data_IF_115164068550
#
_entry.id   IF_115164068550
#
_cell.length_a   1.000
_cell.length_b   1.000
_cell.length_c   1.000
_cell.angle_alpha   90.00
_cell.angle_beta   90.00
_cell.angle_gamma   90.00
#
_symmetry.space_group_name_H-M   'P 1'
#
loop_
_entity.id
_entity.type
_entity.pdbx_description
1 polymer ?
#
# COMPACT_ATOMS: atom_id res chain seq x y z
N UNK A 1 -9.00 23.59 15.36
CA UNK A 1 -7.83 24.55 14.93
C UNK A 1 -6.76 24.06 14.33
N UNK A 2 -6.98 24.35 12.88
CA UNK A 2 -5.59 23.97 12.00
C UNK A 2 -4.19 23.92 12.44
N UNK A 3 -3.12 23.36 12.68
CA UNK A 3 -1.79 23.02 12.89
C UNK A 3 -0.56 22.70 11.94
N UNK A 4 -0.35 24.01 11.75
CA UNK A 4 0.69 23.67 10.83
C UNK A 4 2.03 23.48 11.03
N UNK A 5 2.84 22.55 10.35
CA UNK A 5 4.09 21.95 10.75
C UNK A 5 5.25 21.99 9.50
N UNK A 6 5.96 22.30 9.90
CA UNK A 6 7.32 21.74 8.92
C UNK A 6 7.99 20.54 8.81
N UNK A 7 7.94 19.79 7.56
CA UNK A 7 8.58 18.83 7.42
C UNK A 7 9.93 18.81 8.13
N UNK A 8 10.53 17.42 9.05
CA UNK A 8 12.26 17.51 9.32
C UNK A 8 12.94 17.55 8.39
N UNK A 9 14.25 17.95 8.75
CA UNK A 9 15.38 18.16 7.22
C UNK A 9 15.75 17.12 6.16
N UNK A 10 15.28 15.98 7.16
CA UNK A 10 15.88 14.69 6.23
C UNK A 10 14.14 14.55 5.49
N UNK A 11 13.08 14.30 5.80
CA UNK A 11 11.81 14.46 5.03
C UNK A 11 11.68 15.63 3.91
N UNK A 12 12.44 16.76 4.10
CA UNK A 12 12.84 17.81 3.34
C UNK A 12 13.43 17.23 2.12
N UNK A 13 14.39 16.85 2.62
CA UNK A 13 15.63 16.56 1.42
C UNK A 13 15.15 15.43 0.95
N UNK A 14 14.63 14.48 0.97
CA UNK A 14 13.59 13.10 0.76
C UNK A 14 12.80 13.45 -0.55
N UNK A 15 11.81 14.28 -0.10
CA UNK A 15 11.10 14.93 -0.65
C UNK A 15 11.56 15.46 -2.25
N UNK A 16 12.24 16.53 -2.06
CA UNK A 16 13.28 17.23 -2.97
C UNK A 16 14.07 16.25 -4.24
N UNK A 17 14.71 15.34 -3.17
CA UNK A 17 15.25 14.00 -4.19
C UNK A 17 14.08 13.30 -5.24
N UNK A 18 13.27 13.26 -4.36
CA UNK A 18 12.10 12.06 -5.37
C UNK A 18 11.17 12.55 -6.27
N UNK A 19 11.12 14.75 -6.09
CA UNK A 19 10.78 15.07 -7.14
C UNK A 19 11.42 15.01 -8.29
N UNK A 20 12.91 15.57 -8.19
CA UNK A 20 13.64 15.90 -8.69
C UNK A 20 14.36 14.85 -9.69
N UNK A 21 14.62 14.15 -8.99
CA UNK A 21 15.57 12.87 -9.35
C UNK A 21 15.10 11.37 -9.70
N UNK A 22 14.10 11.24 -9.40
CA UNK A 22 13.26 9.66 -9.48
C UNK A 22 12.49 9.32 -10.79
N UNK A 23 12.66 10.09 -11.56
CA UNK A 23 12.16 9.88 -12.91
C UNK A 23 12.00 8.90 -13.54
N UNK A 24 12.10 7.80 -13.23
CA UNK A 24 12.27 6.35 -14.36
C UNK A 24 11.10 5.83 -14.30
N UNK A 25 10.16 5.58 -13.13
CA UNK A 25 9.24 4.68 -13.05
C UNK A 25 7.93 5.21 -11.88
N UNK A 26 7.56 6.00 -12.18
CA UNK A 26 6.51 6.73 -11.80
C UNK A 26 5.23 5.93 -11.67
N UNK A 27 4.99 5.04 -11.73
CA UNK A 27 3.98 3.46 -11.30
C UNK A 27 3.71 3.10 -10.10
N UNK A 28 5.13 3.29 -9.46
CA UNK A 28 5.47 2.81 -7.82
C UNK A 28 4.69 3.21 -6.90
N UNK A 29 4.09 4.52 -7.35
CA UNK A 29 3.06 5.44 -6.53
C UNK A 29 1.80 4.09 -5.85
N UNK A 30 1.76 4.20 -7.07
CA UNK A 30 0.49 2.69 -6.67
C UNK A 30 0.53 1.47 -6.40
N UNK A 31 1.65 0.94 -6.26
CA UNK A 31 2.30 -0.12 -5.63
C UNK A 31 2.39 0.02 -3.71
N UNK A 32 3.18 1.63 -3.75
CA UNK A 32 3.31 1.37 -2.67
C UNK A 32 2.11 1.85 -1.74
N UNK A 33 1.23 2.54 -2.12
CA UNK A 33 0.08 3.51 -1.71
C UNK A 33 -0.98 2.25 -1.32
N UNK A 34 -1.39 0.63 -2.39
CA UNK A 34 -1.66 -0.43 -2.15
C UNK A 34 -1.12 -1.00 -1.27
N UNK A 35 0.07 -1.23 -0.72
CA UNK A 35 0.64 -2.33 0.20
C UNK A 35 0.54 -1.63 1.36
N UNK A 36 0.58 -0.14 1.36
CA UNK A 36 0.27 0.36 2.92
C UNK A 36 -1.49 0.09 3.05
N UNK A 37 -2.10 0.08 2.10
CA UNK A 37 -3.58 -0.21 2.35
C UNK A 37 -4.19 -1.63 3.07
N UNK A 38 -2.96 -2.45 2.00
CA UNK A 38 -3.09 -3.87 2.56
C UNK A 38 -2.74 -3.74 3.88
N UNK A 39 -1.58 -3.43 4.47
CA UNK A 39 -1.09 -3.70 5.64
C UNK A 39 -1.82 -2.97 6.74
N UNK A 40 -2.47 -1.85 6.30
CA UNK A 40 -3.98 -1.31 7.27
C UNK A 40 -4.53 -2.56 7.46
N UNK A 41 -4.79 -3.14 6.64
CA UNK A 41 -6.15 -3.90 6.58
C UNK A 41 -5.70 -5.34 7.55
N UNK A 42 -4.29 -5.90 7.62
CA UNK A 42 -3.62 -6.71 7.98
C UNK A 42 -3.61 -6.27 9.44
N UNK A 43 -3.17 -5.18 9.83
CA UNK A 43 -3.22 -4.46 11.65
C UNK A 43 -4.47 -4.87 11.98
N UNK A 44 -5.62 -4.30 10.90
CA UNK A 44 -6.64 -4.60 11.82
C UNK A 44 -7.38 -5.76 11.92
N UNK A 45 -7.45 -6.64 11.08
CA UNK A 45 -7.65 -8.02 11.06
C UNK A 45 -6.83 -8.80 12.53
N UNK A 46 -5.83 -8.58 12.52
CA UNK A 46 -5.04 -8.46 14.23
C UNK A 46 -5.14 -8.13 14.98
N UNK A 47 -5.77 -7.00 15.55
CA UNK A 47 -6.40 -6.18 16.65
C UNK A 47 -7.48 -6.95 16.87
N UNK A 48 -8.52 -7.57 15.30
CA UNK A 48 -9.58 -8.33 15.65
C UNK A 48 -9.70 -9.77 16.38
N UNK A 49 -8.53 -10.48 16.29
CA UNK A 49 -8.26 -11.34 17.09
C UNK A 49 -7.84 -11.48 18.01
N UNK A 50 -7.03 -10.21 17.98
CA UNK A 50 -6.08 -9.84 19.57
C UNK A 50 -6.31 -9.32 20.53
N UNK A 51 -7.42 -8.36 20.32
CA UNK A 51 -7.67 -7.68 21.33
C UNK A 51 -9.10 -7.44 21.54
N UNK A 52 -9.36 -7.39 22.80
CA UNK A 52 -11.07 -8.00 23.14
C UNK A 52 -11.40 -6.59 22.74
N UNK A 53 -11.23 -5.32 22.62
CA UNK A 53 -11.50 -3.93 22.31
C UNK A 53 -12.07 -4.27 20.56
N UNK A 54 -11.59 -5.19 19.95
CA UNK A 54 -11.82 -5.02 18.38
C UNK A 54 -12.77 -6.42 17.94
N UNK A 55 -13.05 -7.34 18.98
CA UNK A 55 -13.49 -8.91 18.79
C UNK A 55 -14.76 -8.25 18.18
N UNK A 56 -15.46 -7.11 18.46
CA UNK A 56 -17.12 -6.98 18.24
C UNK A 56 -17.17 -6.01 17.10
N UNK A 57 -15.74 -5.62 16.49
CA UNK A 57 -15.75 -5.10 15.06
C UNK A 57 -16.02 -6.10 13.87
N UNK A 58 -17.09 -5.99 13.36
CA UNK A 58 -17.73 -6.44 12.03
C UNK A 58 -17.23 -5.61 10.93
N UNK A 59 -16.70 -6.23 9.92
CA UNK A 59 -15.90 -5.32 8.86
C UNK A 59 -16.00 -6.31 7.81
N UNK A 60 -15.70 -5.69 6.14
CA UNK A 60 -15.26 -6.20 4.90
C UNK A 60 -14.42 -5.76 4.98
N UNK A 61 -13.05 -6.32 4.96
CA UNK A 61 -11.75 -5.76 4.44
C UNK A 61 -11.87 -5.19 2.80
N UNK A 62 -11.36 -3.95 2.22
CA UNK A 62 -11.70 -4.01 0.99
C UNK A 62 -10.50 -2.18 0.51
N UNK A 63 -10.16 -2.48 -0.63
CA UNK A 63 -9.27 -1.04 -1.15
C UNK A 63 -10.34 -0.69 -2.23
N UNK A 64 -10.74 0.94 -2.13
CA UNK A 64 -11.37 1.38 -3.18
C UNK A 64 -10.42 2.02 -3.85
N UNK A 65 -10.52 2.24 -5.11
CA UNK A 65 -9.78 3.36 -5.97
C UNK A 65 -10.87 3.86 -6.97
N UNK A 66 -10.90 5.45 -6.98
CA UNK A 66 -11.66 5.93 -7.66
C UNK A 66 -11.11 7.34 -8.01
N UNK A 67 -11.07 7.95 -9.48
CA UNK A 67 -10.19 8.61 -10.39
C UNK A 67 -11.02 10.15 -11.00
N UNK A 68 -10.96 10.89 -10.76
CA UNK A 68 -11.94 12.03 -11.42
C UNK A 68 -11.35 13.21 -12.66
N UNK A 69 -11.06 12.79 -13.87
CA UNK A 69 -10.29 13.81 -14.59
C UNK A 69 -10.51 15.46 -15.37
N UNK A 70 -11.58 15.44 -14.55
CA UNK A 70 -12.26 16.86 -14.55
C UNK A 70 -11.49 17.83 -13.54
N UNK A 71 -11.63 16.78 -12.18
CA UNK A 71 -10.72 17.43 -10.85
C UNK A 71 -9.69 17.16 -10.77
N UNK A 72 -8.93 16.69 -11.72
CA UNK A 72 -7.80 15.89 -11.73
C UNK A 72 -7.28 15.62 -10.18
N UNK A 73 -8.41 14.01 -9.53
CA UNK A 73 -8.03 13.65 -8.70
C UNK A 73 -7.86 12.08 -8.89
N UNK A 74 -6.83 11.69 -8.01
CA UNK A 74 -6.77 9.56 -7.63
C UNK A 74 -7.14 9.68 -6.00
N UNK A 75 -8.03 8.75 -6.01
CA UNK A 75 -8.37 8.78 -4.83
C UNK A 75 -8.15 7.43 -4.02
N UNK A 76 -7.23 7.19 -3.10
CA UNK A 76 -7.29 5.39 -2.78
C UNK A 76 -7.55 5.65 -1.12
N UNK A 77 -8.49 4.59 -1.44
CA UNK A 77 -8.92 4.06 0.32
C UNK A 77 -9.13 2.95 0.96
N UNK A 78 -8.95 2.85 1.80
CA UNK A 78 -9.27 1.55 2.72
C UNK A 78 -10.07 1.54 4.21
N UNK A 79 -10.28 0.34 4.42
CA UNK A 79 -11.08 0.51 5.60
C UNK A 79 -10.37 -0.08 6.68
N UNK A 80 -9.04 -0.25 6.86
CA UNK A 80 -8.11 -0.90 7.71
C UNK A 80 -8.03 0.05 9.15
N UNK A 81 -7.52 -0.26 10.11
CA UNK A 81 -7.08 -0.01 11.19
C UNK A 81 -7.26 1.84 11.30
N UNK A 82 -6.46 2.65 10.04
CA UNK A 82 -6.93 3.83 10.17
C UNK A 82 -5.75 4.34 11.04
N UNK A 83 -5.69 5.91 11.15
CA UNK A 83 -4.57 7.17 12.12
C UNK A 83 -5.75 7.62 12.88
N UNK A 84 -4.93 8.08 13.85
CA UNK A 84 -5.48 9.02 14.94
C UNK A 84 -4.48 9.99 14.49
N UNK A 85 -4.68 11.52 15.00
CA UNK A 85 -4.12 12.96 15.20
C UNK A 85 -2.57 12.48 14.97
N UNK A 86 -2.30 11.49 16.36
CA UNK A 86 -0.69 11.63 16.69
C UNK A 86 -0.29 11.06 15.79
N UNK A 87 -0.44 10.07 15.16
CA UNK A 87 -0.19 8.82 14.12
C UNK A 87 -0.42 9.45 12.77
N UNK A 88 -1.03 10.41 12.45
CA UNK A 88 -0.93 11.47 11.12
C UNK A 88 0.55 12.56 11.32
N UNK A 89 0.73 12.87 12.58
CA UNK A 89 1.38 13.80 12.80
C UNK A 89 3.45 12.85 12.63
N UNK A 90 3.09 11.80 13.52
CA UNK A 90 4.29 11.21 13.98
C UNK A 90 4.86 10.65 12.47
N UNK A 91 3.98 9.48 11.98
CA UNK A 91 3.69 8.56 10.66
C UNK A 91 4.42 9.28 9.42
N UNK A 92 3.66 10.52 9.54
CA UNK A 92 3.46 11.00 7.91
C UNK A 92 4.13 12.75 7.92
N UNK A 93 4.12 12.76 9.54
CA UNK A 93 5.50 14.61 9.42
C UNK A 93 6.41 14.10 10.12
N UNK A 94 6.67 12.68 10.64
CA UNK A 94 7.84 12.70 11.48
C UNK A 94 9.10 11.48 11.25
N UNK A 95 8.32 10.35 10.53
CA UNK A 95 8.98 8.91 10.62
C UNK A 95 9.88 9.28 9.22
N UNK A 96 10.50 8.93 9.19
CA UNK A 96 11.52 8.00 8.92
C UNK A 96 12.84 8.25 9.04
N UNK A 97 12.88 8.01 10.51
CA UNK A 97 14.46 8.21 10.78
C UNK A 97 15.70 7.57 9.79
N UNK A 98 15.06 6.48 10.35
CA UNK A 98 16.24 5.05 9.86
C UNK A 98 16.03 4.90 8.69
N UNK A 99 14.94 4.82 8.20
CA UNK A 99 14.43 4.36 6.53
C UNK A 99 15.19 5.73 5.80
N UNK A 100 14.33 7.02 5.86
CA UNK A 100 14.85 7.82 5.19
C UNK A 100 16.56 8.40 5.40
N UNK A 101 17.11 8.27 6.47
CA UNK A 101 18.28 7.99 6.51
C UNK A 101 19.39 7.57 5.92
N UNK A 102 18.85 5.89 6.06
CA UNK A 102 19.17 4.81 5.34
C UNK A 102 19.03 5.11 3.73
N UNK A 103 18.15 5.76 3.16
CA UNK A 103 17.79 5.79 1.67
C UNK A 103 18.71 6.45 1.59
N UNK A 104 18.77 8.05 2.08
CA UNK A 104 19.75 8.99 1.80
C UNK A 104 21.46 8.34 1.64
N UNK A 105 21.55 7.47 2.45
CA UNK A 105 23.12 7.17 2.18
C UNK A 105 23.35 6.14 1.54
N UNK A 106 21.68 5.48 1.09
CA UNK A 106 22.27 4.76 -0.04
C UNK A 106 22.06 4.99 -1.68
N UNK A 107 21.55 6.33 -1.55
CA UNK A 107 22.06 7.15 -2.98
C UNK A 107 23.19 6.97 -3.75
N UNK A 108 22.83 6.15 -5.09
CA UNK A 108 23.66 6.10 -5.91
C UNK A 108 23.93 7.08 -6.74
N UNK A 109 23.59 7.72 -6.90
CA UNK A 109 23.20 8.73 -8.25
C UNK A 109 22.25 8.46 -9.47
N UNK A 110 22.33 7.11 -9.33
CA UNK A 110 21.84 6.51 -10.62
C UNK A 110 20.09 6.05 -10.28
N UNK A 111 19.49 6.92 -11.36
CA UNK A 111 18.11 6.89 -10.85
C UNK A 111 17.24 5.84 -11.20
N UNK A 112 17.71 5.05 -11.61
CA UNK A 112 16.85 3.66 -11.98
C UNK A 112 16.87 2.61 -10.94
N UNK A 113 18.35 2.59 -10.22
CA UNK A 113 18.65 2.23 -8.93
C UNK A 113 17.94 2.20 -7.55
N UNK A 114 17.71 4.09 -7.76
CA UNK A 114 18.05 4.85 -6.35
C UNK A 114 15.99 5.05 -6.05
N UNK A 115 15.16 4.86 -7.51
CA UNK A 115 13.74 4.59 -7.30
C UNK A 115 13.61 3.03 -6.77
N UNK A 116 14.13 2.29 -6.95
CA UNK A 116 13.97 0.77 -6.37
C UNK A 116 14.11 0.17 -4.93
N UNK A 117 14.96 1.42 -4.18
CA UNK A 117 15.16 1.64 -2.91
C UNK A 117 13.99 2.41 -2.58
N UNK A 118 13.31 2.92 -2.27
CA UNK A 118 11.91 3.22 -2.02
C UNK A 118 10.80 3.02 -1.14
N UNK A 119 10.75 1.27 -1.67
CA UNK A 119 10.13 0.42 -0.84
C UNK A 119 10.88 -0.21 0.51
N UNK A 120 12.09 -0.15 0.37
CA UNK A 120 13.41 -1.25 1.82
C UNK A 120 12.91 0.24 2.74
N UNK A 121 13.09 1.24 3.11
CA UNK A 121 13.24 2.61 3.60
C UNK A 121 11.71 3.36 4.25
N UNK A 122 10.72 2.23 3.95
CA UNK A 122 9.32 2.96 4.41
C UNK A 122 8.93 4.20 3.90
N UNK A 123 9.59 4.71 2.66
CA UNK A 123 9.61 6.39 2.48
C UNK A 123 8.22 5.88 1.26
N UNK A 124 7.85 4.86 0.90
CA UNK A 124 7.26 4.72 -0.28
C UNK A 124 5.41 5.78 -0.18
N UNK A 125 5.32 6.03 1.08
CA UNK A 125 4.14 6.97 0.72
C UNK A 125 4.43 8.70 0.18
N UNK A 126 5.97 9.22 0.54
CA UNK A 126 5.96 10.20 -0.28
C UNK A 126 6.34 10.39 -1.20
N UNK A 127 6.63 9.01 -2.35
CA UNK A 127 6.86 8.72 -3.97
C UNK A 127 4.81 9.38 -4.45
N UNK A 128 3.96 9.52 -3.86
CA UNK A 128 2.70 9.68 -4.56
C UNK A 128 3.31 11.28 -5.01
N UNK A 129 4.35 11.75 -4.14
CA UNK A 129 4.45 13.49 -4.68
C UNK A 129 5.33 13.66 -6.54
N UNK A 130 5.39 12.43 -6.51
CA UNK A 130 5.92 12.18 -7.93
C UNK A 130 5.32 12.98 -8.88
N UNK A 131 4.13 12.51 -8.75
CA UNK A 131 2.76 12.82 -9.55
C UNK A 131 1.53 13.19 -9.45
N UNK A 132 1.67 14.02 -7.75
CA UNK A 132 1.00 14.77 -7.26
C UNK A 132 1.40 15.91 -7.10
N UNK A 133 1.07 17.11 -7.17
CA UNK A 133 1.49 18.47 -6.70
C UNK A 133 0.61 18.80 -5.00
N UNK A 134 -0.27 18.22 -4.55
CA UNK A 134 -0.74 18.38 -3.29
C UNK A 134 -1.49 16.83 -3.10
N UNK A 135 -1.29 16.65 -1.34
CA UNK A 135 -1.77 14.86 -1.03
C UNK A 135 -2.79 15.37 0.19
N UNK A 136 -4.12 15.19 0.10
CA UNK A 136 -5.11 14.97 1.43
C UNK A 136 -4.91 13.64 2.03
N UNK A 137 -4.59 13.60 3.09
CA UNK A 137 -4.88 12.42 4.05
C UNK A 137 -5.70 12.25 4.80
N UNK A 138 -7.14 11.57 4.76
CA UNK A 138 -8.38 11.89 6.01
C UNK A 138 -8.37 10.61 6.37
N UNK A 139 -8.23 10.78 7.27
CA UNK A 139 -7.95 9.47 8.25
C UNK A 139 -8.89 9.15 9.53
N UNK A 140 -9.57 8.38 9.89
CA UNK A 140 -10.06 7.48 11.19
C UNK A 140 -9.95 6.32 11.86
N UNK A 141 -9.36 6.67 13.09
CA UNK A 141 -8.79 4.82 13.83
C UNK A 141 -10.18 4.31 14.19
N UNK A 142 -10.25 3.00 14.09
CA UNK A 142 -11.22 1.75 14.22
C UNK A 142 -11.27 2.47 15.47
N UNK A 143 -12.59 2.29 15.72
CA UNK A 143 -13.43 2.74 17.60
C UNK A 143 -12.91 4.10 17.50
N UNK A 144 -12.48 4.97 17.03
CA UNK A 144 -12.40 6.42 17.28
C UNK A 144 -13.77 7.04 17.04
N UNK A 145 -13.65 7.99 17.14
CA UNK A 145 -14.94 9.02 16.84
C UNK A 145 -14.46 10.37 16.25
N UNK A 146 -12.89 10.66 16.36
CA UNK A 146 -12.51 11.76 16.03
C UNK A 146 -11.91 10.67 14.50
N UNK A 147 -11.79 12.11 13.02
CA UNK A 147 -11.44 12.23 12.27
C UNK A 147 -10.28 13.08 12.10
N UNK A 148 -9.36 13.16 11.13
CA UNK A 148 -8.32 14.04 11.38
C UNK A 148 -7.77 14.30 9.93
N UNK A 149 -7.77 15.06 8.73
CA UNK A 149 -7.31 15.38 8.10
C UNK A 149 -5.72 15.80 7.42
N UNK A 150 -4.74 15.20 7.12
CA UNK A 150 -3.32 15.94 7.03
C UNK A 150 -3.38 16.70 5.72
N UNK A 151 -2.61 17.41 5.50
CA UNK A 151 -2.67 17.95 3.91
C UNK A 151 -1.34 18.93 3.86
N UNK A 152 -0.40 18.40 2.84
CA UNK A 152 0.95 18.70 2.25
C UNK A 152 0.74 19.13 0.60
N UNK A 153 1.50 19.74 0.35
CA UNK A 153 1.89 19.89 -1.08
C UNK A 153 3.93 19.61 -1.17
N UNK A 154 3.91 19.06 -0.24
CA UNK A 154 5.74 18.38 -0.04
C UNK A 154 6.73 19.63 0.32
N UNK A 155 5.90 21.25 0.77
CA UNK A 155 6.89 21.88 1.62
C UNK A 155 6.82 21.92 3.09
N UNK A 156 5.70 22.26 3.53
CA UNK A 156 5.10 21.88 4.54
C UNK A 156 3.84 21.18 4.77
N UNK A 157 3.34 20.66 6.09
CA UNK A 157 1.89 19.43 6.28
C UNK A 157 1.46 20.48 7.59
N UNK A 158 -0.28 20.49 7.03
CA UNK A 158 -1.12 20.79 8.64
C UNK A 158 -1.96 19.69 8.79
N UNK A 159 -2.40 19.14 9.91
CA UNK A 159 -3.42 18.30 10.54
C UNK A 159 -4.47 19.30 10.90
N UNK A 160 -5.95 18.88 10.97
CA UNK A 160 -7.14 19.27 11.18
C UNK A 160 -7.67 18.14 11.21
N UNK A 161 -9.27 18.56 12.38
CA UNK A 161 -10.17 17.88 12.78
C UNK A 161 -11.02 17.80 11.17
N UNK A 162 -11.66 16.54 11.20
CA UNK A 162 -12.51 16.26 10.00
C UNK A 162 -13.48 15.40 9.85
N UNK A 163 -14.53 15.47 9.39
CA UNK A 163 -15.70 14.25 9.67
C UNK A 163 -15.04 13.02 8.25
N UNK A 164 -15.86 11.74 8.86
CA UNK A 164 -15.37 10.77 8.31
C UNK A 164 -16.59 9.72 8.77
N UNK A 165 -17.73 8.98 8.03
CA UNK A 165 -18.16 8.15 8.63
C UNK A 165 -17.40 7.13 9.30
N UNK A 166 -17.23 6.21 8.34
CA UNK A 166 -16.04 4.77 8.16
C UNK A 166 -15.08 5.28 8.67
N UNK A 167 -14.35 4.35 9.48
CA UNK A 167 -13.03 4.28 10.04
C UNK A 167 -12.04 4.02 8.81
N UNK A 168 -10.83 4.14 8.79
CA UNK A 168 -9.70 3.76 7.73
C UNK A 168 -9.13 4.78 7.27
N UNK A 169 -8.41 5.00 6.09
CA UNK A 169 -8.12 6.05 5.55
C UNK A 169 -8.27 6.39 3.74
N UNK A 170 -8.21 7.46 3.36
CA UNK A 170 -8.64 7.91 2.25
C UNK A 170 -7.87 8.65 2.10
N UNK A 171 -6.99 8.65 0.85
CA UNK A 171 -5.60 9.40 0.22
C UNK A 171 -6.01 9.86 -0.86
N UNK A 172 -6.49 11.33 -1.08
CA UNK A 172 -6.50 12.09 -2.23
C UNK A 172 -5.08 12.61 -2.88
N UNK A 173 -4.97 12.29 -3.87
CA UNK A 173 -3.65 13.14 -4.96
C UNK A 173 -4.70 13.95 -5.67
N UNK A 174 -3.95 15.01 -5.85
CA UNK A 174 -4.03 16.26 -6.75
C UNK A 174 -3.03 15.75 -7.90
N UNK A 175 -3.71 15.51 -9.21
CA UNK A 175 -2.66 14.85 -10.11
C UNK A 175 -1.78 16.34 -10.35
N UNK A 176 -0.30 16.06 -10.71
CA UNK A 176 0.52 17.10 -11.97
C UNK A 176 -0.59 16.96 -13.20
N UNK A 177 -0.60 15.27 -13.40
CA UNK A 177 -1.30 15.58 -15.27
C UNK A 177 -2.27 14.06 -14.96
N UNK A 178 -3.22 14.11 -16.12
CA UNK A 178 -3.87 13.38 -16.49
C UNK A 178 -3.38 11.64 -16.51
N UNK A 179 -2.11 11.64 -16.47
CA UNK A 179 -1.33 10.21 -17.17
C UNK A 179 -1.56 8.97 -16.06
N UNK A 180 -2.71 9.49 -15.41
CA UNK A 180 -2.90 8.13 -14.31
C UNK A 180 -4.36 8.18 -13.77
N UNK A 181 -4.99 8.99 -14.70
CA UNK A 181 -6.27 9.20 -14.55
C UNK A 181 -7.07 8.69 -15.91
N UNK A 182 -6.28 7.52 -16.23
CA UNK A 182 -6.74 6.68 -17.13
C UNK A 182 -6.91 5.33 -16.65
N UNK A 183 -8.50 4.90 -17.28
CA UNK A 183 -8.85 3.83 -16.60
C UNK A 183 -7.80 2.54 -16.95
N UNK A 184 -7.95 2.26 -18.09
CA UNK A 184 -6.75 1.03 -18.56
C UNK A 184 -5.71 1.23 -17.98
N UNK A 185 -5.17 1.77 -17.77
CA UNK A 185 -4.09 2.43 -17.25
C UNK A 185 -3.71 1.99 -16.13
N UNK A 186 -4.66 2.86 -14.87
CA UNK A 186 -4.98 2.63 -13.74
C UNK A 186 -4.75 0.67 -13.36
N UNK A 187 -6.14 0.10 -14.07
CA UNK A 187 -6.17 -1.26 -13.91
C UNK A 187 -4.71 -2.32 -14.39
N UNK A 188 -4.34 -1.71 -15.33
CA UNK A 188 -2.77 -2.77 -15.72
C UNK A 188 -2.07 -2.49 -14.71
N UNK A 189 -1.37 -0.93 -13.74
CA UNK A 189 -0.81 -1.07 -12.93
C UNK A 189 -1.46 -1.95 -11.65
N UNK A 190 -2.28 -1.70 -11.54
CA UNK A 190 -3.33 -2.40 -9.92
C UNK A 190 -2.82 -4.14 -10.32
N UNK A 191 -3.17 -4.72 -11.69
CA UNK A 191 -3.09 -6.10 -12.30
C UNK A 191 -1.41 -6.35 -12.11
N UNK A 192 -0.55 -5.81 -12.37
CA UNK A 192 0.66 -5.61 -12.06
C UNK A 192 1.39 -5.92 -10.93
N UNK A 193 0.77 -5.29 -10.14
CA UNK A 193 1.72 -4.98 -8.65
C UNK A 193 0.98 -5.46 -7.37
N UNK A 194 -0.66 -6.06 -7.59
CA UNK A 194 -1.50 -6.35 -6.56
C UNK A 194 -2.74 -7.34 -6.73
N UNK A 195 -2.56 -8.31 -7.81
CA UNK A 195 -3.22 -9.08 -8.08
C UNK A 195 -3.03 -10.15 -6.73
N UNK A 196 -2.02 -9.91 -6.38
CA UNK A 196 -1.47 -11.22 -5.07
C UNK A 196 -1.82 -10.52 -3.88
N UNK A 197 -2.34 -9.47 -3.73
CA UNK A 197 -2.90 -8.82 -2.34
C UNK A 197 -4.05 -9.56 -2.13
N UNK A 198 -4.11 -9.92 -0.75
CA UNK A 198 -5.64 -10.54 -0.23
C UNK A 198 -6.63 -10.74 -0.22
N UNK A 199 -6.63 -9.21 -0.40
CA UNK A 199 -7.58 -8.22 -0.27
C UNK A 199 -8.51 -7.67 -1.62
N UNK A 200 -9.59 -7.55 -1.75
CA UNK A 200 -10.33 -7.32 -3.05
C UNK A 200 -9.96 -5.57 -3.35
N UNK A 201 -9.88 -5.57 -4.22
CA UNK A 201 -9.40 -4.01 -4.82
C UNK A 201 -10.55 -3.62 -6.39
N UNK A 202 -11.39 -2.81 -5.56
CA UNK A 202 -12.32 -1.66 -6.42
C UNK A 202 -11.75 -0.88 -7.07
N UNK A 203 -12.54 -0.53 -8.59
CA UNK A 203 -11.95 0.44 -9.06
C UNK A 203 -13.42 0.98 -9.96
N UNK A 204 -13.58 2.16 -9.68
CA UNK A 204 -14.71 2.88 -10.57
C UNK A 204 -14.08 2.59 -12.27
N UNK A 205 -14.87 1.89 -13.12
CA UNK A 205 -14.98 2.14 -14.22
C UNK A 205 -16.22 2.19 -14.80
N UNK A 206 -16.41 3.19 -16.34
CA UNK A 206 -17.03 2.91 -17.26
C UNK A 206 -17.83 2.05 -17.89
N UNK A 207 -19.21 1.58 -17.82
CA UNK A 207 -19.75 0.72 -18.47
C UNK A 207 -20.88 1.73 -19.37
N UNK A 208 -20.58 1.24 -20.53
CA UNK A 208 -21.57 1.60 -21.52
C UNK A 208 -22.81 1.08 -21.89
N UNK A 209 -24.25 1.53 -21.14
CA UNK A 209 -25.41 0.63 -21.43
C UNK A 209 -25.95 1.05 -22.92
N UNK A 210 -26.37 0.03 -23.74
CA UNK A 210 -26.97 0.69 -24.91
C UNK A 210 -28.35 0.90 -25.02
N UNK A 211 -29.12 1.46 -25.44
CA UNK A 211 -30.78 2.17 -25.52
C UNK A 211 -31.28 0.81 -25.48
N UNK A 212 -32.44 1.05 -24.31
CA UNK A 212 -33.12 -0.33 -24.40
C UNK A 212 -34.36 0.05 -25.36
N UNK A 213 -35.41 -0.52 -25.36
CA UNK A 213 -36.76 -0.23 -26.47
C UNK A 213 -37.17 0.61 -26.29
N UNK A 214 -37.35 1.45 -26.99
CA UNK A 214 -37.95 3.06 -26.25
C UNK A 214 -37.00 4.38 -25.98
N UNK A 215 -35.74 4.01 -25.90
CA UNK A 215 -35.21 5.25 -25.80
C UNK A 215 -34.04 5.31 -26.99
N UNK A 216 -33.65 6.84 -27.27
CA UNK A 216 -32.78 7.13 -28.06
C UNK A 216 -31.29 7.14 -28.12
N UNK A 217 -30.65 7.09 -26.92
CA UNK A 217 -29.31 7.29 -26.70
C UNK A 217 -29.40 6.17 -25.79
N UNK A 218 -28.23 5.75 -25.75
CA UNK A 218 -27.73 4.84 -24.55
C UNK A 218 -26.79 5.48 -23.66
N UNK A 219 -26.53 5.25 -22.37
CA UNK A 219 -25.75 6.10 -21.14
C UNK A 219 -24.64 5.34 -20.70
N UNK A 220 -23.87 6.09 -20.19
CA UNK A 220 -22.51 5.31 -19.18
C UNK A 220 -22.84 5.73 -17.85
N UNK A 221 -22.54 4.42 -17.19
CA UNK A 221 -22.85 4.49 -15.66
C UNK A 221 -21.38 4.08 -15.35
N UNK A 222 -21.26 4.59 -14.19
CA UNK A 222 -20.07 4.14 -13.06
C UNK A 222 -19.96 3.16 -12.54
N UNK A 223 -19.37 1.98 -12.86
CA UNK A 223 -19.80 0.55 -11.82
C UNK A 223 -18.31 0.63 -10.87
N UNK A 224 -18.91 0.34 -9.74
CA UNK A 224 -17.51 0.07 -9.07
C UNK A 224 -17.09 -1.47 -8.75
N UNK A 225 -16.34 -1.82 -9.43
CA UNK A 225 -15.70 -3.46 -9.94
C UNK A 225 -14.54 -4.05 -8.96
N UNK A 226 -14.42 -4.76 -8.74
CA UNK A 226 -13.19 -5.72 -7.86
C UNK A 226 -12.19 -5.88 -9.62
N UNK A 227 -10.84 -5.37 -9.62
CA UNK A 227 -9.82 -5.56 -10.74
C UNK A 227 -9.03 -6.25 -9.73
N UNK A 228 -8.44 -6.70 -9.06
CA UNK A 228 -7.42 -7.63 -8.46
C UNK A 228 -8.39 -9.18 -8.29
N UNK A 229 -7.24 -10.05 -8.42
CA UNK A 229 -7.65 -11.42 -8.14
C UNK A 229 -8.04 -11.49 -6.52
N UNK A 230 -7.61 -10.96 -6.07
CA UNK A 230 -7.86 -10.93 -4.01
C UNK A 230 -7.03 -12.61 -3.77
N UNK A 231 -5.93 -13.05 -4.48
CA UNK A 231 -5.53 -14.45 -4.33
C UNK A 231 -4.34 -14.45 -3.26
N UNK A 232 -4.21 -14.94 -2.46
CA UNK A 232 -3.29 -15.21 -1.15
C UNK A 232 -2.29 -16.34 -2.12
N UNK A 233 -1.25 -15.83 -2.54
CA UNK A 233 -0.33 -16.51 -3.64
C UNK A 233 0.23 -17.82 -3.42
N UNK A 234 0.45 -17.66 -1.65
CA UNK A 234 1.37 -18.90 -0.63
C UNK A 234 -0.13 -20.00 -0.89
N UNK A 235 -1.19 -19.92 -1.38
CA UNK A 235 -2.33 -20.76 -0.81
C UNK A 235 -2.92 -21.39 -3.03
N UNK A 236 -2.00 -20.96 -3.40
CA UNK A 236 -2.44 -20.73 -5.36
C UNK A 236 -1.73 -22.39 -5.47
N UNK A 237 -2.38 -23.11 -6.29
CA UNK A 237 -1.72 -24.42 -6.69
C UNK A 237 -0.62 -24.36 -7.39
N UNK A 238 0.60 -24.98 -7.42
CA UNK A 238 1.79 -24.37 -7.82
C UNK A 238 2.01 -24.29 -9.38
N UNK A 239 0.72 -25.58 -9.91
CA UNK A 239 0.52 -25.41 -11.36
C UNK A 239 -0.07 -24.16 -12.09
N UNK A 240 -0.59 -23.38 -11.12
CA UNK A 240 -1.50 -22.09 -11.78
C UNK A 240 -0.47 -20.98 -11.69
N UNK A 241 0.61 -21.23 -10.92
CA UNK A 241 1.54 -19.94 -10.56
C UNK A 241 2.44 -19.87 -11.63
N UNK A 242 2.57 -18.91 -12.85
CA UNK A 242 3.91 -18.59 -13.01
C UNK A 242 5.32 -17.91 -12.14
N UNK A 243 6.25 -18.15 -12.49
CA UNK A 243 7.66 -17.80 -11.79
C UNK A 243 7.52 -16.06 -11.87
N UNK A 244 7.25 -15.20 -12.79
CA UNK A 244 6.80 -14.04 -12.73
C UNK A 244 5.46 -13.29 -11.23
N UNK A 245 4.70 -14.65 -11.10
CA UNK A 245 3.82 -14.05 -9.85
C UNK A 245 4.38 -14.36 -8.87
N UNK A 246 5.00 -14.91 -8.17
CA UNK A 246 6.34 -14.96 -7.39
C UNK A 246 7.45 -14.08 -7.15
N UNK A 247 7.89 -13.13 -8.18
CA UNK A 247 8.72 -12.32 -8.08
C UNK A 247 7.52 -11.14 -7.90
N UNK A 248 6.57 -10.81 -8.27
CA UNK A 248 5.80 -10.00 -8.25
C UNK A 248 5.36 -9.69 -6.67
N UNK A 249 4.90 -10.81 -6.34
CA UNK A 249 4.67 -11.01 -4.84
C UNK A 249 6.03 -10.56 -3.93
N UNK A 250 6.83 -11.25 -4.36
CA UNK A 250 8.23 -10.79 -3.61
C UNK A 250 8.63 -9.40 -3.53
N UNK A 251 8.62 -8.72 -4.48
CA UNK A 251 8.57 -7.30 -4.58
C UNK A 251 7.63 -6.32 -3.30
N UNK A 252 6.45 -7.21 -3.49
CA UNK A 252 5.33 -6.50 -2.84
C UNK A 252 5.71 -6.84 -1.64
N UNK A 253 5.83 -7.36 -0.90
CA UNK A 253 5.79 -8.46 0.52
C UNK A 253 7.24 -8.14 0.88
N UNK A 254 8.45 -7.79 0.28
CA UNK A 254 10.16 -7.42 0.63
C UNK A 254 10.13 -5.81 0.58
N UNK A 255 9.18 -5.20 -0.39
CA UNK A 255 9.22 -3.86 -0.83
C UNK A 255 10.63 -3.29 -1.63
N UNK A 256 11.13 -4.76 -2.11
CA UNK A 256 12.28 -5.08 -3.15
C UNK A 256 11.96 -4.40 -4.66
N UNK A 257 12.92 -4.33 -5.26
CA UNK A 257 12.60 -4.04 -6.47
C UNK A 257 13.30 -5.16 -7.37
N UNK A 258 14.31 -5.53 -7.12
CA UNK A 258 14.58 -6.82 -7.76
C UNK A 258 14.52 -8.02 -7.52
N UNK A 259 13.88 -9.20 -8.16
CA UNK A 259 13.72 -10.77 -8.29
C UNK A 259 14.21 -11.40 -7.32
N UNK A 260 13.65 -12.07 -6.51
CA UNK A 260 14.63 -12.75 -5.44
C UNK A 260 15.21 -13.76 -6.11
N UNK A 261 16.53 -14.59 -5.51
CA UNK A 261 17.26 -15.63 -6.13
C UNK A 261 16.85 -16.75 -6.32
N UNK A 262 15.96 -17.10 -4.64
CA UNK A 262 15.22 -18.34 -5.01
C UNK A 262 13.92 -18.07 -4.59
N UNK A 263 12.56 -18.65 -4.85
CA UNK A 263 11.99 -18.86 -3.75
C UNK A 263 11.55 -20.72 -3.54
N UNK A 264 10.93 -20.80 -2.63
CA UNK A 264 10.61 -22.14 -2.51
C UNK A 264 9.36 -22.24 -1.85
N UNK A 265 8.30 -22.48 -2.59
CA UNK A 265 6.70 -22.62 -2.06
C UNK A 265 6.74 -24.05 -1.33
N UNK A 266 6.17 -24.50 -0.67
CA UNK A 266 5.87 -26.20 0.03
C UNK A 266 4.48 -25.88 0.42
N UNK A 267 3.76 -27.25 0.47
CA UNK A 267 2.27 -26.92 1.17
C UNK A 267 2.70 -28.83 2.04
N UNK A 268 2.14 -28.66 3.18
CA UNK A 268 2.35 -29.39 4.14
C UNK A 268 0.98 -30.37 4.41
N UNK A 269 0.21 -31.45 3.89
CA UNK A 269 -0.57 -32.46 4.10
C UNK A 269 -0.19 -33.02 5.60
N UNK A 270 -1.14 -32.96 6.15
CA UNK A 270 -1.03 -34.23 7.50
C UNK A 270 -1.70 -34.12 8.75
N UNK A 271 -1.42 -33.62 9.66
CA UNK A 271 -2.27 -33.58 11.41
C UNK A 271 -2.08 -32.39 11.52
N UNK A 272 -0.65 -31.53 11.25
CA UNK A 272 -0.98 -30.19 10.82
C UNK A 272 -0.80 -29.55 9.27
N UNK A 273 -2.63 -29.16 8.69
CA UNK A 273 -2.13 -28.67 7.20
C UNK A 273 -0.85 -27.36 7.27
N UNK A 274 -0.79 -27.14 6.65
CA UNK A 274 0.62 -25.52 6.22
C UNK A 274 0.62 -25.55 4.75
N UNK A 275 1.18 -24.09 4.55
CA UNK A 275 1.70 -23.91 2.98
C UNK A 275 2.53 -22.73 3.41
N UNK A 276 4.21 -22.62 3.34
CA UNK A 276 5.29 -22.01 3.46
C UNK A 276 5.69 -21.38 1.90
N UNK A 277 5.74 -20.58 2.05
CA UNK A 277 6.69 -19.66 1.10
C UNK A 277 7.54 -18.62 1.31
N UNK A 278 8.71 -19.46 1.27
CA UNK A 278 9.85 -18.75 1.80
C UNK A 278 10.59 -18.22 -0.06
N UNK A 279 11.53 -16.59 0.20
CA UNK A 279 12.27 -15.79 -0.68
C UNK A 279 13.43 -15.88 -0.10
N UNK A 280 14.42 -16.51 -1.38
CA UNK A 280 16.05 -15.48 -1.05
C UNK A 280 16.45 -14.31 -1.83
N UNK A 281 16.28 -13.15 -1.02
CA UNK A 281 16.56 -11.36 -1.89
C UNK A 281 17.85 -11.92 -2.79
N UNK A 282 17.96 -11.42 -3.72
CA UNK A 282 19.48 -11.34 -4.83
C UNK A 282 19.99 -10.61 -4.49
N UNK A 283 19.60 -9.51 -3.31
CA UNK A 283 20.98 -8.63 -2.75
C UNK A 283 20.58 -8.54 -1.13
N UNK A 284 21.97 -8.30 -0.33
CA UNK A 284 21.69 -8.36 1.09
C UNK A 284 20.77 -6.84 1.20
N UNK A 285 19.90 -7.17 1.94
CA UNK A 285 19.27 -6.62 3.24
C UNK A 285 20.17 -5.66 3.77
N UNK A 286 19.62 -3.69 3.52
CA UNK A 286 21.20 -3.37 4.31
C UNK A 286 21.04 -3.59 5.94
N UNK A 287 19.91 -3.70 6.48
CA UNK A 287 19.26 -3.99 8.07
C UNK A 287 20.06 -5.17 8.84
N UNK A 288 20.40 -6.21 8.14
CA UNK A 288 20.77 -7.53 8.41
C UNK A 288 21.73 -7.61 9.35
N UNK A 289 22.50 -6.39 9.39
CA UNK A 289 23.45 -6.18 10.55
C UNK A 289 23.40 -5.15 11.99
N UNK A 290 21.89 -5.10 11.72
CA UNK A 290 21.49 -4.12 12.77
C UNK A 290 20.74 -4.95 14.42
N UNK A 291 21.28 -4.13 15.38
CA UNK A 291 20.72 -5.17 16.01
C UNK A 291 19.48 -5.33 16.26
N UNK A 292 18.38 -3.93 15.82
CA UNK A 292 17.19 -4.26 15.68
C UNK A 292 16.49 -4.61 14.22
N UNK A 293 16.88 -5.48 13.59
CA UNK A 293 16.82 -6.23 12.55
C UNK A 293 15.27 -7.16 13.18
N UNK A 294 13.91 -7.10 12.41
CA UNK A 294 12.95 -7.46 11.85
C UNK A 294 13.20 -8.84 10.93
N UNK A 295 12.63 -9.97 11.53
CA UNK A 295 12.33 -11.08 10.61
C UNK A 295 11.25 -10.44 9.72
N UNK A 296 12.29 -10.68 8.42
CA UNK A 296 10.80 -10.88 6.99
C UNK A 296 9.45 -11.62 7.05
N UNK A 297 9.38 -12.55 8.25
CA UNK A 297 8.50 -13.80 8.03
C UNK A 297 7.27 -13.33 8.81
N UNK A 298 6.73 -13.56 7.97
CA UNK A 298 4.58 -13.42 7.89
C UNK A 298 4.01 -14.24 8.27
N UNK A 299 3.73 -14.18 9.76
CA UNK A 299 2.61 -15.83 10.06
C UNK A 299 1.27 -15.50 9.50
N UNK A 300 0.65 -15.92 8.57
CA UNK A 300 -0.75 -16.35 8.32
C UNK A 300 -1.26 -17.15 9.20
N UNK A 301 -2.58 -17.32 9.96
CA UNK A 301 -3.30 -18.57 10.43
C UNK A 301 -4.68 -17.87 9.81
N UNK A 302 -5.23 -19.06 8.78
CA UNK A 302 -6.39 -19.03 8.03
C UNK A 302 -6.53 -17.25 7.22
N UNK A 303 -5.46 -17.03 6.56
CA UNK A 303 -5.88 -16.24 5.78
C UNK A 303 -5.47 -14.69 6.59
N UNK A 304 -5.93 -14.69 7.83
CA UNK A 304 -5.35 -13.83 8.56
C UNK A 304 -4.01 -13.49 8.88
N UNK A 305 -3.47 -11.96 8.49
CA UNK A 305 -2.01 -11.57 9.15
C UNK A 305 -2.44 -12.15 11.39
N UNK A 306 -0.91 -12.54 11.40
CA UNK A 306 -0.87 -12.72 13.05
C UNK A 306 0.42 -12.10 13.48
N UNK A 307 1.44 -12.32 13.10
CA UNK A 307 2.62 -11.40 13.17
C UNK A 307 3.87 -11.37 12.27
N UNK A 308 4.93 -10.67 12.02
CA UNK A 308 6.22 -10.32 11.69
C UNK A 308 7.37 -10.28 12.42
N UNK A 309 7.06 -10.38 13.95
CA UNK A 309 7.54 -10.08 14.41
C UNK A 309 8.82 -11.55 15.41
N UNK A 310 8.18 -12.75 14.37
CA UNK A 310 9.20 -13.86 15.30
C UNK A 310 10.53 -14.14 14.59
N UNK A 311 11.41 -13.52 15.36
CA UNK A 311 12.93 -13.82 15.75
C UNK A 311 12.69 -15.63 15.51
N UNK A 312 12.04 -16.61 15.72
CA UNK A 312 11.98 -18.18 16.21
C UNK A 312 10.99 -18.78 14.83
N UNK A 313 10.04 -18.05 14.01
CA UNK A 313 9.32 -18.84 13.32
C UNK A 313 9.95 -19.30 12.02
N UNK A 314 10.03 -20.08 11.64
CA UNK A 314 10.85 -20.41 10.04
C UNK A 314 9.53 -21.12 9.16
N UNK A 315 8.35 -20.41 9.35
CA UNK A 315 6.48 -21.23 8.89
C UNK A 315 5.77 -19.98 8.38
N UNK A 316 5.22 -19.96 7.84
CA UNK A 316 3.47 -19.06 7.43
C UNK A 316 3.09 -20.79 7.72
N UNK A 317 2.05 -20.73 8.67
CA UNK A 317 1.37 -22.12 9.24
C UNK A 317 -0.17 -21.54 8.76
N UNK A 318 -0.54 -21.51 7.67
CA UNK A 318 -1.44 -21.25 7.44
C UNK A 318 -2.68 -22.59 7.49
#
# INVERSE_FOLDING_TARGET
MEQKHEFQTEVSELLHLMIHSLYSNKEIFLRELISNASDALDKLNYLCLTDDKYKALSYTPKINIEFNKDKKTLIISDNGIGMDKEDLINNLGTIARSGTKGFLSNLSGDIKKDSNLIGQFGVGFYSAFMVADKIEVMSKKALSNDANIWKSDATNFSVEPAKMENFGTKITLYMKNNEFLDEYRLENIIKKYSNHIPYPIFMDKSDYIPPKDGEKEGHTEIKNIQVNKASALWQMPKSALKPADYNDFYKQISHDSKDPLLYIHTKAEGKIEYSTLFYIPSIEPFDLYRVDYQSGVKLYVKRVFITDDEKRAFAIIS
#
